data_IF_472637460576
#
_entry.id   IF_472637460576
#
_cell.length_a   1.000
_cell.length_b   1.000
_cell.length_c   1.000
_cell.angle_alpha   90.00
_cell.angle_beta   90.00
_cell.angle_gamma   90.00
#
_symmetry.space_group_name_H-M   'P 1'
#
loop_
_entity.id
_entity.type
_entity.pdbx_description
1 polymer ?
#
# COMPACT_ATOMS: atom_id res chain seq x y z
N UNK A 1 4.11 22.73 -7.01
CA UNK A 1 4.35 21.17 -6.40
C UNK A 1 2.73 20.44 -6.18
N UNK A 2 2.30 19.16 -7.25
CA UNK A 2 1.80 18.18 -7.14
C UNK A 2 1.93 16.82 -6.12
N UNK A 3 2.00 16.83 -5.24
CA UNK A 3 2.31 16.03 -4.17
C UNK A 3 0.89 15.45 -4.22
N UNK A 4 0.11 14.95 -4.78
CA UNK A 4 -1.61 14.55 -3.69
C UNK A 4 -1.47 13.15 -3.63
N UNK A 5 -0.39 12.36 -3.36
CA UNK A 5 -0.89 10.48 -3.33
C UNK A 5 -0.02 10.07 -1.64
N UNK A 6 0.62 11.27 -1.32
CA UNK A 6 1.16 10.16 -0.62
C UNK A 6 1.11 10.32 1.38
N UNK A 7 0.20 11.37 1.14
CA UNK A 7 -0.19 11.50 2.90
C UNK A 7 -0.74 10.61 4.00
N UNK A 8 -1.79 9.78 3.49
CA UNK A 8 -2.58 9.29 4.11
C UNK A 8 -1.91 7.49 3.96
N UNK A 9 -1.27 6.82 3.16
CA UNK A 9 -0.32 5.97 3.09
C UNK A 9 0.79 5.85 4.80
N UNK A 10 1.63 7.25 4.61
CA UNK A 10 2.04 7.37 5.51
C UNK A 10 1.81 7.39 6.88
N UNK A 11 0.78 8.29 6.79
CA UNK A 11 -0.08 8.17 8.06
C UNK A 11 -0.63 6.67 8.92
N UNK A 12 -1.06 5.96 7.70
CA UNK A 12 -1.74 4.31 8.33
C UNK A 12 -0.60 3.51 8.54
N UNK A 13 0.88 3.96 7.75
CA UNK A 13 2.17 3.12 8.31
C UNK A 13 2.22 3.51 9.49
N UNK A 14 2.37 5.14 9.75
CA UNK A 14 3.00 5.42 11.39
C UNK A 14 1.72 5.06 12.41
N UNK A 15 0.85 4.23 11.88
CA UNK A 15 -0.23 3.99 12.92
C UNK A 15 -0.04 2.61 13.03
N UNK A 16 0.35 1.62 12.36
CA UNK A 16 0.37 0.25 12.17
C UNK A 16 2.04 0.35 12.54
N UNK A 17 2.78 1.21 12.96
CA UNK A 17 4.37 0.89 13.13
C UNK A 17 4.05 1.23 14.38
N UNK A 18 3.42 1.52 15.39
CA UNK A 18 3.17 1.82 16.57
C UNK A 18 2.30 0.86 17.22
N UNK A 19 1.61 0.04 16.37
CA UNK A 19 1.22 -1.01 17.26
C UNK A 19 1.88 -2.54 17.48
N UNK A 20 2.01 -2.32 15.76
CA UNK A 20 2.92 -3.83 15.40
C UNK A 20 3.99 -3.74 14.23
N UNK A 21 4.68 -3.30 14.87
CA UNK A 21 6.28 -3.19 13.94
C UNK A 21 6.67 -4.38 13.01
N UNK A 22 6.65 -5.59 13.19
CA UNK A 22 6.64 -6.95 12.95
C UNK A 22 5.60 -7.09 11.45
N UNK A 23 4.21 -6.39 11.87
CA UNK A 23 3.85 -6.90 10.46
C UNK A 23 4.01 -5.58 9.48
N UNK A 24 4.20 -4.11 9.77
CA UNK A 24 4.67 -3.24 8.89
C UNK A 24 6.05 -3.80 8.35
N UNK A 25 7.00 -4.34 8.55
CA UNK A 25 8.35 -4.91 8.10
C UNK A 25 8.12 -6.00 7.35
N UNK A 26 7.49 -6.85 7.45
CA UNK A 26 6.89 -7.56 6.48
C UNK A 26 6.13 -7.20 5.58
N UNK A 27 5.47 -6.13 5.82
CA UNK A 27 4.15 -5.40 4.94
C UNK A 27 4.90 -4.56 3.53
N UNK A 28 6.38 -3.77 4.73
CA UNK A 28 7.32 -3.16 3.16
C UNK A 28 7.96 -4.18 2.37
N UNK A 29 8.34 -5.12 2.59
CA UNK A 29 8.97 -6.55 2.20
C UNK A 29 8.24 -6.85 1.00
N UNK A 30 6.95 -6.94 1.50
CA UNK A 30 5.48 -6.95 0.43
C UNK A 30 5.88 -6.33 -0.92
N UNK A 31 5.58 -4.83 -0.40
CA UNK A 31 5.85 -3.69 -1.11
C UNK A 31 6.71 -3.87 -2.28
N UNK A 32 8.09 -4.19 -1.31
CA UNK A 32 9.75 -3.77 -2.38
C UNK A 32 9.35 -4.94 -3.29
N UNK A 33 8.48 -6.04 -2.84
CA UNK A 33 8.53 -7.19 -4.13
C UNK A 33 8.04 -6.62 -5.17
N UNK A 34 6.45 -6.66 -4.91
CA UNK A 34 5.56 -5.77 -5.41
C UNK A 34 6.51 -4.74 -6.75
N UNK A 35 7.10 -4.11 -6.08
CA UNK A 35 7.40 -2.94 -6.96
C UNK A 35 8.61 -3.30 -7.82
N UNK A 36 9.48 -4.26 -7.53
CA UNK A 36 11.02 -4.77 -7.92
C UNK A 36 9.89 -5.65 -9.34
N UNK A 37 8.83 -6.42 -9.22
CA UNK A 37 8.32 -7.49 -10.17
C UNK A 37 7.88 -6.29 -11.12
N UNK A 38 6.83 -5.21 -10.71
CA UNK A 38 5.66 -4.61 -10.97
C UNK A 38 6.32 -2.94 -11.09
N UNK A 39 7.10 -2.32 -12.11
CA UNK A 39 7.58 -0.98 -11.52
C UNK A 39 6.16 0.13 -11.21
N UNK A 40 5.30 -0.34 -10.60
CA UNK A 40 3.90 0.70 -10.36
C UNK A 40 4.19 0.69 -8.98
N UNK A 41 4.61 1.96 -8.17
CA UNK A 41 4.53 2.35 -6.89
C UNK A 41 3.03 2.17 -6.61
N UNK A 42 1.89 2.62 -7.11
CA UNK A 42 1.23 2.42 -6.91
C UNK A 42 0.14 1.02 -6.51
N UNK A 43 0.35 0.11 -7.66
CA UNK A 43 0.38 -1.21 -7.20
C UNK A 43 0.58 -1.97 -5.91
N UNK A 44 2.11 -1.94 -5.43
CA UNK A 44 3.25 -1.97 -4.24
C UNK A 44 1.93 -1.49 -3.46
N UNK A 45 1.65 -0.02 -3.28
CA UNK A 45 0.86 0.40 -2.37
C UNK A 45 -0.79 -0.49 -1.92
N UNK A 46 -1.18 -0.79 -2.80
CA UNK A 46 -2.59 -1.46 -3.09
C UNK A 46 -2.30 -2.99 -2.66
N UNK A 47 -1.48 -3.35 -2.97
CA UNK A 47 -1.10 -5.13 -2.49
C UNK A 47 -0.46 -4.53 -1.34
N UNK A 48 0.32 -3.99 -0.65
CA UNK A 48 0.69 -3.84 0.56
C UNK A 48 -0.34 -3.43 1.83
N UNK A 49 -1.65 -2.53 1.19
CA UNK A 49 -2.52 -2.22 1.88
C UNK A 49 -4.03 -3.06 2.22
N UNK A 50 -3.60 -4.17 1.38
CA UNK A 50 -4.56 -5.17 1.04
C UNK A 50 -3.73 -6.60 2.26
N UNK A 51 -2.80 -7.11 1.96
CA UNK A 51 -1.69 -7.72 2.71
C UNK A 51 -2.01 -7.31 4.15
N UNK A 52 -2.02 -5.76 4.50
CA UNK A 52 -1.81 -5.55 6.08
C UNK A 52 -3.13 -6.02 7.03
N UNK A 53 -4.36 -6.14 7.09
CA UNK A 53 -5.42 -7.02 7.73
C UNK A 53 -5.00 -8.28 7.29
N UNK A 54 -4.35 -9.33 6.64
CA UNK A 54 -4.00 -10.41 6.20
C UNK A 54 -3.21 -10.74 7.15
N UNK A 55 -2.23 -9.93 7.38
CA UNK A 55 -0.88 -9.30 8.56
C UNK A 55 -1.06 -9.65 9.66
N UNK A 56 -2.08 -8.84 10.21
CA UNK A 56 -2.76 -8.21 11.52
C UNK A 56 -3.29 -9.87 12.28
N UNK A 57 -4.25 -10.33 11.15
CA UNK A 57 -4.94 -11.80 11.62
C UNK A 57 -3.88 -12.70 11.91
N UNK A 58 -2.88 -12.81 11.38
CA UNK A 58 -2.06 -13.70 10.84
C UNK A 58 -1.06 -14.05 12.39
N UNK A 59 -0.91 -12.83 12.80
CA UNK A 59 -0.31 -12.45 13.65
C UNK A 59 -1.16 -12.55 15.17
N UNK A 60 -2.22 -12.94 15.17
CA UNK A 60 -2.71 -13.17 16.22
C UNK A 60 -3.10 -11.40 16.84
N UNK A 61 -2.95 -10.70 16.16
CA UNK A 61 -3.42 -9.14 16.98
C UNK A 61 -4.83 -9.09 17.38
N UNK A 62 -5.27 -8.16 18.21
CA UNK A 62 -6.87 -8.08 19.37
C UNK A 62 -7.07 -7.67 17.56
N UNK A 63 -8.25 -8.09 17.75
CA UNK A 63 -9.59 -8.13 16.51
C UNK A 63 -9.59 -6.72 16.45
N UNK A 64 -9.81 -6.09 16.91
CA UNK A 64 -10.10 -4.33 16.95
C UNK A 64 -8.79 -3.94 16.02
N UNK A 65 -7.63 -4.65 16.12
CA UNK A 65 -6.80 -3.86 15.28
C UNK A 65 -6.61 -4.56 14.28
N UNK A 66 -7.34 -5.65 13.39
CA UNK A 66 -7.85 -6.11 12.19
C UNK A 66 -8.63 -5.05 12.17
N UNK A 67 -9.95 -5.03 12.31
CA UNK A 67 -11.23 -4.09 11.53
C UNK A 67 -10.43 -3.13 11.46
N UNK A 68 -9.64 -2.19 12.56
CA UNK A 68 -9.16 -0.69 11.94
C UNK A 68 -8.18 -0.84 10.59
N UNK A 69 -7.54 -1.92 10.42
CA UNK A 69 -6.58 -1.92 9.83
C UNK A 69 -7.88 -2.64 7.92
N UNK A 70 -8.77 -2.68 8.16
CA UNK A 70 -9.76 -3.23 7.10
C UNK A 70 -10.09 -1.89 6.66
N UNK A 71 -10.24 -1.40 7.62
CA UNK A 71 -11.22 0.35 7.22
C UNK A 71 -10.21 1.00 6.95
N UNK A 72 -8.55 0.97 7.05
CA UNK A 72 -7.55 1.32 6.59
C UNK A 72 -7.13 1.26 5.26
N UNK A 73 -6.95 0.27 4.61
CA UNK A 73 -6.86 -0.66 3.68
C UNK A 73 -8.09 -0.08 2.34
N UNK A 74 -9.71 0.04 3.36
CA UNK A 74 -10.41 0.32 2.20
C UNK A 74 -10.08 1.88 1.81
N UNK A 75 -9.86 2.71 2.78
CA UNK A 75 -10.11 4.10 2.11
C UNK A 75 -8.36 4.20 1.81
N UNK A 76 -7.53 3.10 1.57
CA UNK A 76 -6.33 3.62 0.66
C UNK A 76 -6.78 3.47 -0.72
N UNK A 77 -7.69 1.87 -1.28
CA UNK A 77 -8.44 1.74 -1.82
C UNK A 77 -8.85 2.82 -3.11
N UNK A 78 -10.45 3.90 -2.30
CA UNK A 78 -10.76 4.30 -2.35
C UNK A 78 -9.89 5.69 -2.70
N UNK A 79 -8.73 6.08 -1.96
CA UNK A 79 -7.99 7.27 -2.65
C UNK A 79 -7.16 6.80 -4.27
N UNK A 80 -6.81 5.75 -4.30
CA UNK A 80 -6.16 5.33 -5.14
C UNK A 80 -6.57 4.35 -6.71
N UNK A 81 -8.11 4.84 -6.41
CA UNK A 81 -9.11 4.86 -7.35
C UNK A 81 -9.17 5.12 -9.05
N UNK A 82 -7.90 6.60 -9.28
CA UNK A 82 -7.79 7.31 -10.14
C UNK A 82 -6.37 6.29 -10.33
N UNK A 83 -5.55 5.50 -9.68
CA UNK A 83 -4.20 5.31 -10.48
C UNK A 83 -4.54 3.74 -10.24
N UNK A 84 -5.74 2.98 -9.93
CA UNK A 84 -6.48 1.85 -9.92
C UNK A 84 -6.79 2.14 -11.59
N UNK A 85 -7.40 3.00 -12.39
CA UNK A 85 -8.08 3.46 -13.28
C UNK A 85 -6.99 3.32 -14.84
N UNK A 86 -5.76 4.02 -13.82
CA UNK A 86 -4.39 4.16 -14.55
C UNK A 86 -3.68 2.50 -15.06
N UNK A 87 -3.90 1.91 -14.03
CA UNK A 87 -3.16 0.79 -14.21
C UNK A 87 -4.01 -0.29 -15.05
N UNK A 88 -5.61 -0.43 -14.64
CA UNK A 88 -6.42 -1.23 -15.65
C UNK A 88 -5.92 -0.59 -17.49
N UNK A 89 -5.89 0.76 -17.61
CA UNK A 89 -5.44 1.56 -18.73
C UNK A 89 -3.94 1.19 -19.18
N UNK A 90 -3.03 0.50 -18.52
CA UNK A 90 -1.89 0.47 -18.61
C UNK A 90 -1.11 2.08 -19.08
N UNK A 91 -1.45 2.98 -18.76
CA UNK A 91 -1.12 4.27 -18.40
C UNK A 91 -0.69 4.84 -17.19
N UNK A 92 -0.38 3.98 -16.03
CA UNK A 92 -0.05 4.08 -14.85
C UNK A 92 1.57 4.45 -15.11
N UNK A 93 2.30 5.49 -14.32
CA UNK A 93 3.42 6.01 -14.50
C UNK A 93 4.24 4.77 -13.35
N UNK A 94 5.65 4.64 -14.39
CA UNK A 94 6.40 3.82 -13.35
C UNK A 94 7.51 4.42 -13.17
N UNK A 95 8.08 3.77 -12.13
CA UNK A 95 9.31 3.94 -10.75
C UNK A 95 10.45 4.15 -11.87
N UNK A 96 10.40 3.74 -12.85
CA UNK A 96 11.97 4.08 -13.66
C UNK A 96 11.76 4.99 -14.58
N UNK A 97 10.39 5.83 -14.93
CA UNK A 97 10.89 6.95 -15.78
C UNK A 97 10.03 6.72 -17.05
N UNK A 98 10.30 7.73 -17.85
CA UNK A 98 10.13 7.02 -19.49
C UNK A 98 11.69 6.19 -19.87
N UNK A 99 11.07 5.33 -20.68
CA UNK A 99 11.92 4.38 -21.47
C UNK A 99 12.61 5.30 -22.35
N UNK A 100 13.67 6.12 -22.24
CA UNK A 100 14.23 6.06 -23.49
C UNK A 100 14.66 5.50 -24.77
N UNK A 101 13.85 5.64 -25.60
CA UNK A 101 13.79 4.52 -26.58
C UNK A 101 15.10 3.99 -27.61
#
# INVERSE_FOLDING_TARGET
>A
MKFRGGKGVATALGVCLGLVPYAVAIDVVVFIVVVLTWPYVSLGSLVAAAAMPLLFYVLHTDELYVYMVVIMAILIFVRHRENIRRLCAGTESTIRGPRKS
#
